data_IF_131908063840
#
_entry.id   IF_131908063840
#
_cell.length_a   1.000
_cell.length_b   1.000
_cell.length_c   1.000
_cell.angle_alpha   90.00
_cell.angle_beta   90.00
_cell.angle_gamma   90.00
#
_symmetry.space_group_name_H-M   'P 1'
#
loop_
_entity.id
_entity.type
_entity.pdbx_description
1 polymer ?
#
# COMPACT_ATOMS: atom_id res chain seq x y z
N UNK A 1 -4.26 -4.96 -5.54
CA UNK A 1 -4.87 -5.59 -4.06
C UNK A 1 -4.60 -5.06 -2.90
N UNK A 2 -5.33 -4.91 -1.92
CA UNK A 2 -5.15 -4.29 -0.42
C UNK A 2 -5.87 -5.38 0.37
N UNK A 3 -5.69 -5.30 1.55
CA UNK A 3 -6.15 -6.17 2.26
C UNK A 3 -7.34 -5.16 3.22
N UNK A 4 -8.17 -5.28 3.67
CA UNK A 4 -9.58 -4.47 4.32
C UNK A 4 -9.11 -3.74 5.14
N UNK A 5 -7.97 -4.45 5.99
CA UNK A 5 -7.74 -4.39 7.19
C UNK A 5 -6.73 -3.40 7.02
N UNK A 6 -5.55 -3.21 6.03
CA UNK A 6 -4.50 -2.22 5.42
C UNK A 6 -4.97 -0.82 5.32
N UNK A 7 -6.34 -0.85 5.27
CA UNK A 7 -7.31 0.14 4.22
C UNK A 7 -7.63 0.63 5.65
N UNK A 8 -8.28 0.16 6.49
CA UNK A 8 -8.85 0.72 8.13
C UNK A 8 -7.64 1.37 9.06
N UNK A 9 -6.17 0.70 8.71
CA UNK A 9 -5.28 0.98 9.50
C UNK A 9 -4.62 2.41 8.46
N UNK A 10 -4.74 2.70 6.86
CA UNK A 10 -4.71 4.22 6.55
C UNK A 10 -5.41 4.81 7.31
N UNK A 11 -6.93 4.68 7.27
CA UNK A 11 -8.32 5.73 7.67
C UNK A 11 -7.95 5.99 9.44
N UNK A 12 -7.17 5.22 9.86
CA UNK A 12 -7.23 5.22 11.06
C UNK A 12 -6.19 5.84 11.48
N UNK A 13 -5.22 5.95 10.76
CA UNK A 13 -3.62 6.58 10.47
C UNK A 13 -3.58 8.29 10.17
N UNK A 14 -4.88 8.46 9.03
CA UNK A 14 -4.78 9.37 8.58
C UNK A 14 -5.78 9.99 9.44
N UNK A 15 -7.09 9.82 10.23
CA UNK A 15 -7.89 10.39 11.07
C UNK A 15 -6.93 10.95 12.59
N UNK A 16 -6.40 9.69 12.69
CA UNK A 16 -5.52 10.51 13.97
C UNK A 16 -4.69 11.52 13.94
N UNK A 17 -3.63 11.62 12.89
CA UNK A 17 -3.37 12.86 12.35
C UNK A 17 -4.13 13.82 12.16
N UNK A 18 -4.94 13.98 11.00
CA UNK A 18 -5.95 15.02 11.15
C UNK A 18 -6.51 15.76 13.09
N UNK A 19 -6.70 14.67 13.46
CA UNK A 19 -7.00 15.14 15.29
C UNK A 19 -5.95 15.65 16.16
N UNK A 20 -4.92 15.90 15.48
CA UNK A 20 -3.67 16.41 16.24
C UNK A 20 -3.52 17.78 16.44
N UNK A 21 -2.40 18.09 16.76
CA UNK A 21 -2.03 19.93 16.85
C UNK A 21 -1.43 19.90 15.49
N UNK A 22 -0.84 19.51 14.41
CA UNK A 22 0.29 19.93 13.25
C UNK A 22 -0.29 19.00 12.28
N UNK A 23 -1.27 18.59 11.51
CA UNK A 23 -2.23 17.64 11.08
C UNK A 23 -0.83 17.94 9.58
N UNK A 24 -0.45 16.45 9.14
CA UNK A 24 -0.24 16.47 7.80
C UNK A 24 -0.91 17.27 6.84
N UNK A 25 -2.21 17.19 6.50
CA UNK A 25 -3.20 17.44 5.83
C UNK A 25 -4.30 18.22 6.80
N UNK A 26 -4.39 20.07 5.87
CA UNK A 26 -4.82 20.85 6.74
C UNK A 26 -6.40 20.29 6.94
N UNK A 27 -7.23 20.39 7.55
CA UNK A 27 -8.61 20.85 7.91
C UNK A 27 -9.15 21.20 6.59
N UNK A 28 -10.40 20.36 6.39
CA UNK A 28 -11.44 20.84 4.95
C UNK A 28 -10.88 21.28 3.31
N UNK A 29 -9.14 20.72 3.26
CA UNK A 29 -8.77 19.98 2.24
C UNK A 29 -8.76 18.68 2.02
N UNK A 30 -8.07 18.21 1.25
CA UNK A 30 -8.38 16.64 0.09
C UNK A 30 -6.66 16.45 -0.11
N UNK A 31 -6.29 15.50 0.08
CA UNK A 31 -5.17 14.93 -0.31
C UNK A 31 -5.30 13.31 -0.41
N UNK A 32 -4.68 13.09 -1.73
CA UNK A 32 -5.10 11.60 -2.49
C UNK A 32 -3.47 11.19 -2.25
N UNK A 33 -3.74 9.71 -1.71
CA UNK A 33 -2.86 8.84 -1.31
C UNK A 33 -3.08 7.38 -2.02
N UNK A 34 -2.16 6.65 -2.52
CA UNK A 34 -2.32 5.45 -3.05
C UNK A 34 -2.33 4.11 -1.44
N UNK A 35 -3.41 3.38 -1.72
CA UNK A 35 -3.72 2.38 -0.53
C UNK A 35 -3.74 1.48 -0.98
N UNK A 36 -2.39 0.64 -1.10
CA UNK A 36 -2.52 -0.70 -2.00
C UNK A 36 -1.62 -1.19 -1.12
N UNK A 37 -1.88 -2.89 -1.36
CA UNK A 37 -0.75 -3.44 -1.20
C UNK A 37 0.89 -3.20 -1.65
N UNK A 38 1.49 -4.15 -0.91
CA UNK A 38 3.03 -4.07 -1.11
C UNK A 38 3.34 -4.78 -2.37
N UNK A 39 2.63 -5.92 -2.09
CA UNK A 39 2.59 -6.64 -3.58
C UNK A 39 1.84 -7.30 -4.37
N UNK A 40 2.02 -7.34 -6.01
CA UNK A 40 0.96 -7.21 -6.62
C UNK A 40 0.05 -8.94 -6.58
N UNK A 41 -1.49 -8.67 -7.17
CA UNK A 41 -1.78 -9.53 -7.22
C UNK A 41 -1.94 -10.93 -8.08
N UNK A 42 -0.44 -10.62 -8.73
CA UNK A 42 -0.25 -11.82 -9.76
C UNK A 42 1.02 -12.31 -9.12
N UNK A 43 1.57 -12.40 -8.23
CA UNK A 43 2.22 -12.95 -7.93
C UNK A 43 3.89 -12.95 -8.65
N UNK A 44 3.73 -11.83 -9.79
CA UNK A 44 5.18 -12.34 -11.06
C UNK A 44 5.53 -10.82 -11.02
N UNK A 45 7.03 -10.86 -11.08
CA UNK A 45 8.03 -9.71 -11.05
C UNK A 45 7.38 -8.62 -11.54
N UNK A 46 7.94 -7.42 -10.89
CA UNK A 46 7.40 -6.08 -11.72
C UNK A 46 7.98 -5.94 -13.23
N UNK A 47 9.16 -6.04 -13.19
CA UNK A 47 10.08 -5.53 -14.71
C UNK A 47 9.54 -6.38 -15.21
N UNK A 48 9.30 -8.11 -15.13
CA UNK A 48 8.79 -9.05 -16.42
C UNK A 48 7.59 -8.21 -16.90
N UNK A 49 6.88 -7.93 -15.91
CA UNK A 49 5.69 -7.53 -16.36
C UNK A 49 6.01 -6.31 -17.06
N UNK A 50 6.37 -5.26 -16.68
CA UNK A 50 6.74 -4.24 -17.79
C UNK A 50 7.20 -4.45 -18.81
N UNK A 51 8.47 -5.54 -18.82
CA UNK A 51 8.96 -5.93 -20.38
C UNK A 51 8.40 -6.54 -21.40
N UNK A 52 7.68 -7.01 -20.85
CA UNK A 52 6.33 -8.19 -21.12
C UNK A 52 5.23 -7.31 -21.91
N UNK A 53 4.99 -5.91 -21.80
CA UNK A 53 4.10 -5.32 -21.80
C UNK A 53 4.12 -4.40 -22.84
N UNK A 54 4.84 -3.90 -22.25
CA UNK A 54 5.84 -2.56 -22.94
C UNK A 54 6.92 -3.08 -23.65
N UNK A 55 7.85 -3.99 -23.34
CA UNK A 55 9.06 -3.94 -24.62
C UNK A 55 10.23 -3.44 -24.03
N UNK A 56 10.16 -2.57 -22.81
CA UNK A 56 11.21 -2.40 -22.26
C UNK A 56 10.97 -1.75 -20.91
N UNK A 57 11.68 -1.11 -20.06
CA UNK A 57 11.61 -0.40 -19.21
C UNK A 57 12.08 1.15 -19.22
N UNK A 58 11.24 2.13 -19.71
CA UNK A 58 11.71 3.76 -20.08
C UNK A 58 12.26 4.15 -18.86
N UNK A 59 13.74 5.07 -18.78
CA UNK A 59 13.95 5.27 -18.22
C UNK A 59 13.31 7.01 -17.35
N UNK A 60 12.29 6.88 -18.47
CA UNK A 60 11.37 8.30 -17.61
C UNK A 60 10.07 7.73 -16.38
N UNK A 61 10.28 6.54 -16.85
CA UNK A 61 9.66 6.01 -15.35
C UNK A 61 10.01 5.87 -14.17
N UNK A 62 9.35 6.48 -12.85
CA UNK A 62 9.38 6.04 -11.48
C UNK A 62 10.08 4.54 -10.85
N UNK A 63 10.38 3.77 -11.72
CA UNK A 63 10.54 2.60 -11.45
C UNK A 63 12.52 2.11 -11.23
N UNK A 64 12.94 2.57 -10.22
CA UNK A 64 14.43 2.17 -10.59
C UNK A 64 14.46 0.69 -10.60
N UNK A 65 15.49 0.25 -11.77
CA UNK A 65 15.69 -1.25 -11.68
C UNK A 65 16.66 -1.39 -10.65
N UNK A 66 17.36 -0.45 -10.18
CA UNK A 66 18.45 -0.79 -9.10
C UNK A 66 18.24 -0.96 -7.79
N UNK A 67 16.80 -0.31 -7.72
CA UNK A 67 16.19 -0.54 -6.26
C UNK A 67 15.23 -1.76 -5.71
N UNK A 68 15.42 -2.73 -7.13
CA UNK A 68 14.18 -4.34 -7.58
C UNK A 68 15.25 -5.28 -7.15
N UNK A 69 14.81 -6.15 -5.87
CA UNK A 69 15.78 -7.37 -6.31
C UNK A 69 14.90 -8.26 -7.08
N UNK A 70 15.67 -9.42 -7.68
CA UNK A 70 15.03 -10.60 -8.44
C UNK A 70 14.09 -11.21 -7.66
N UNK A 71 12.88 -10.81 -7.99
CA UNK A 71 11.35 -12.02 -7.69
C UNK A 71 10.79 -10.96 -7.31
N UNK A 72 11.22 -9.49 -6.83
CA UNK A 72 10.30 -8.38 -6.54
C UNK A 72 8.45 -8.28 -7.19
N UNK A 73 7.92 -8.67 -6.72
CA UNK A 73 6.17 -8.39 -7.43
C UNK A 73 5.74 -7.18 -6.74
N UNK A 74 6.18 -6.01 -6.15
CA UNK A 74 5.91 -5.19 -5.60
C UNK A 74 4.58 -4.18 -6.85
N UNK A 75 3.68 -3.63 -6.17
CA UNK A 75 2.93 -3.01 -7.14
C UNK A 75 3.42 -1.87 -8.11
N UNK A 76 2.61 -1.73 -9.37
CA UNK A 76 3.19 -0.43 -10.17
C UNK A 76 2.82 1.25 -8.93
N UNK A 77 2.48 0.94 -8.43
CA UNK A 77 1.29 2.24 -7.48
C UNK A 77 2.76 2.33 -6.17
N UNK A 78 3.22 3.51 -6.45
CA UNK A 78 3.81 4.18 -5.20
C UNK A 78 3.05 4.95 -4.03
N UNK A 79 3.36 4.20 -2.86
CA UNK A 79 2.71 4.15 -1.67
C UNK A 79 3.63 4.87 -0.84
N UNK A 80 5.15 5.80 -1.11
CA UNK A 80 5.80 6.67 -0.13
C UNK A 80 5.26 7.52 0.18
N UNK A 81 3.89 8.38 -0.35
CA UNK A 81 3.28 9.53 0.32
C UNK A 81 2.74 9.06 1.49
N UNK A 82 2.08 8.30 1.27
CA UNK A 82 1.13 7.55 2.24
C UNK A 82 1.99 7.42 3.49
N UNK A 83 3.36 7.01 3.33
CA UNK A 83 4.42 6.18 4.57
C UNK A 83 4.80 7.96 5.05
N UNK A 84 4.92 8.68 4.07
CA UNK A 84 5.64 10.20 4.27
C UNK A 84 4.58 10.74 5.21
N UNK A 85 2.61 11.22 4.79
CA UNK A 85 2.19 11.26 5.32
C UNK A 85 1.64 11.10 7.05
N UNK A 86 1.12 9.51 6.89
CA UNK A 86 0.73 8.91 7.51
C UNK A 86 1.68 8.05 8.34
N UNK A 87 2.98 7.53 8.09
CA UNK A 87 3.65 6.80 9.18
C UNK A 87 3.15 5.43 8.28
N UNK A 88 2.08 5.10 7.70
CA UNK A 88 1.58 4.19 6.81
C UNK A 88 2.23 3.06 5.78
N UNK A 89 2.68 1.66 5.94
CA UNK A 89 2.71 0.86 5.04
C UNK A 89 2.19 -0.25 5.25
N UNK A 90 1.36 -0.83 3.92
CA UNK A 90 1.00 -2.21 4.31
C UNK A 90 1.40 -2.97 5.01
N UNK A 91 0.59 -4.00 5.17
CA UNK A 91 1.26 -4.99 6.36
C UNK A 91 1.35 -6.70 5.67
N UNK A 92 -0.20 -6.74 4.65
CA UNK A 92 -0.56 -7.69 4.59
C UNK A 92 -0.26 -8.32 2.86
N UNK A 93 0.18 -9.10 2.78
CA UNK A 93 0.11 -9.83 1.15
C UNK A 93 -1.19 -10.73 1.03
N UNK A 94 -1.77 -11.08 0.19
CA UNK A 94 -2.69 -11.87 -0.46
C UNK A 94 -2.38 -13.23 0.10
N UNK A 95 -0.76 -13.96 -0.34
CA UNK A 95 -0.57 -15.26 0.13
C UNK A 95 -0.48 -15.53 1.71
N UNK A 96 -0.94 -14.65 2.64
CA UNK A 96 -0.91 -15.05 3.97
C UNK A 96 -2.12 -14.68 4.53
N UNK A 97 -2.45 -13.58 4.03
CA UNK A 97 -4.17 -13.04 4.59
C UNK A 97 -5.07 -13.48 4.37
N UNK A 98 -4.86 -14.91 3.29
CA UNK A 98 -6.36 -15.13 3.24
C UNK A 98 -6.63 -16.66 4.01
N UNK A 99 -4.80 -17.11 4.69
CA UNK A 99 -4.99 -18.22 5.64
C UNK A 99 -4.92 -18.07 7.21
N UNK A 100 -5.12 -16.55 7.27
CA UNK A 100 -4.94 -15.80 8.40
C UNK A 100 -6.12 -16.12 9.40
N UNK A 101 -5.97 -16.88 10.44
CA UNK A 101 -6.53 -16.93 11.57
C UNK A 101 -6.78 -15.60 12.32
N UNK A 102 -7.75 -15.13 11.93
CA UNK A 102 -8.28 -14.04 12.55
C UNK A 102 -9.63 -14.17 13.98
N UNK A 103 -9.66 -13.52 14.74
CA UNK A 103 -10.54 -13.77 16.14
C UNK A 103 -11.76 -12.93 15.83
N UNK A 104 -12.91 -13.33 15.19
CA UNK A 104 -14.03 -12.59 15.17
C UNK A 104 -14.74 -11.27 16.37
N UNK A 105 -15.13 -10.12 15.58
CA UNK A 105 -14.89 -9.33 16.60
C UNK A 105 -16.29 -9.53 17.47
N UNK A 106 -16.27 -9.15 18.59
CA UNK A 106 -17.31 -9.38 19.90
C UNK A 106 -18.01 -8.12 19.74
N UNK A 107 -19.05 -8.16 18.94
CA UNK A 107 -20.29 -6.99 18.68
C UNK A 107 -20.80 -6.54 19.48
N UNK A 108 -21.36 -7.23 20.64
CA UNK A 108 -21.41 -6.82 22.05
C UNK A 108 -21.06 -7.91 23.09
N UNK A 109 -20.89 -7.22 24.16
CA UNK A 109 -20.69 -8.59 25.82
C UNK A 109 -22.35 -8.22 26.39
N UNK A 110 -22.78 -9.61 26.27
CA UNK A 110 -24.09 -9.96 26.91
C UNK A 110 -24.18 -9.96 28.28
#
# INVERSE_FOLDING_TARGET
YVDARDVADLVAAALADLLGDDPAVAPGTHEAVNCVAADNALGRPLLDLLRESYGEISDDCAVDESELTEGDDRGAYAIEKAARLFGWTPSRSWRDAADEAVAEPTLFEG
#
